data_IF_670917184454
#
_entry.id   IF_670917184454
#
_cell.length_a   1.000
_cell.length_b   1.000
_cell.length_c   1.000
_cell.angle_alpha   90.00
_cell.angle_beta   90.00
_cell.angle_gamma   90.00
#
_symmetry.space_group_name_H-M   'P 1'
#
loop_
_entity.id
_entity.type
_entity.pdbx_description
1 polymer ?
#
# COMPACT_ATOMS: atom_id res chain seq x y z
N UNK A 1 -26.82 26.48 1.65
CA UNK A 1 -25.12 25.93 2.42
C UNK A 1 -25.52 25.65 3.79
N UNK A 2 -25.69 24.67 4.58
CA UNK A 2 -25.39 24.65 5.47
C UNK A 2 -24.68 24.78 6.10
N UNK A 3 -24.97 25.71 7.49
CA UNK A 3 -23.23 26.05 8.82
C UNK A 3 -22.82 24.75 9.02
N UNK A 4 -21.66 24.22 8.58
CA UNK A 4 -20.88 22.98 9.38
C UNK A 4 -20.00 23.21 9.75
N UNK A 5 -19.40 22.32 10.78
CA UNK A 5 -18.22 22.23 12.02
C UNK A 5 -17.79 21.18 12.32
N UNK A 6 -16.58 20.67 11.69
CA UNK A 6 -16.03 19.46 11.75
C UNK A 6 -15.10 19.43 13.05
N UNK A 7 -15.74 18.40 13.93
CA UNK A 7 -14.71 17.95 15.27
C UNK A 7 -14.90 16.16 15.17
N UNK A 8 -13.40 15.84 15.42
CA UNK A 8 -13.33 14.13 15.55
C UNK A 8 -13.44 13.36 14.90
N UNK A 9 -13.52 13.89 13.46
CA UNK A 9 -14.09 12.99 11.83
C UNK A 9 -15.16 13.48 12.01
N UNK A 10 -16.55 14.15 12.82
CA UNK A 10 -17.79 14.03 12.70
C UNK A 10 -18.37 15.44 12.28
N UNK A 11 -19.56 15.51 11.52
CA UNK A 11 -19.65 17.27 11.03
C UNK A 11 -20.89 17.37 12.18
N UNK A 12 -20.92 18.63 12.67
CA UNK A 12 -22.16 19.21 13.50
C UNK A 12 -23.01 20.36 12.12
N UNK A 13 -23.74 19.65 11.93
CA UNK A 13 -25.04 20.29 10.44
C UNK A 13 -26.21 20.75 11.11
N UNK A 14 -26.10 22.66 10.75
CA UNK A 14 -27.57 23.33 11.10
C UNK A 14 -28.69 22.46 10.11
N UNK A 15 -29.83 22.32 10.39
CA UNK A 15 -30.98 22.29 9.46
C UNK A 15 -31.58 23.66 9.54
N UNK A 16 -31.99 24.09 8.00
CA UNK A 16 -32.91 24.82 7.93
C UNK A 16 -33.99 25.19 7.85
N UNK A 17 -34.79 26.36 7.83
CA UNK A 17 -36.70 26.23 8.54
C UNK A 17 -37.26 24.99 7.35
N UNK A 18 -36.83 25.21 6.34
CA UNK A 18 -37.37 24.09 5.29
C UNK A 18 -37.38 22.84 6.00
N UNK A 19 -36.60 22.48 5.91
CA UNK A 19 -35.93 21.03 6.24
C UNK A 19 -36.96 20.39 7.61
N UNK A 20 -36.55 21.58 8.79
CA UNK A 20 -37.67 21.38 9.56
C UNK A 20 -39.03 21.23 9.82
N UNK A 21 -39.44 22.56 8.43
CA UNK A 21 -40.94 22.27 8.55
C UNK A 21 -41.29 20.54 8.03
N UNK A 22 -40.61 20.14 6.51
CA UNK A 22 -40.99 18.93 6.02
C UNK A 22 -40.69 17.82 6.98
N UNK A 23 -40.18 17.88 8.32
CA UNK A 23 -40.41 16.61 9.23
C UNK A 23 -40.69 17.17 10.35
N UNK A 24 -41.34 18.18 10.68
CA UNK A 24 -42.50 18.45 11.60
C UNK A 24 -43.24 17.67 12.03
N UNK A 25 -43.17 17.48 13.72
CA UNK A 25 -43.36 16.14 14.65
C UNK A 25 -42.44 15.05 14.48
N UNK A 26 -41.32 14.88 14.15
CA UNK A 26 -40.27 13.83 13.67
C UNK A 26 -39.43 13.89 14.94
N UNK A 27 -39.29 15.02 16.00
CA UNK A 27 -38.61 15.00 17.00
C UNK A 27 -36.96 15.78 16.40
N UNK A 28 -36.84 16.34 15.06
CA UNK A 28 -35.72 17.00 14.37
C UNK A 28 -35.55 17.67 15.27
N UNK A 29 -34.11 18.16 15.82
CA UNK A 29 -33.78 19.53 16.50
C UNK A 29 -33.27 20.77 15.22
N UNK A 30 -32.78 21.34 15.95
CA UNK A 30 -31.83 22.35 15.13
C UNK A 30 -30.60 22.02 14.76
N UNK A 31 -29.52 21.26 15.16
CA UNK A 31 -28.49 20.74 14.89
C UNK A 31 -28.42 18.90 14.83
N UNK A 32 -27.86 18.42 13.65
CA UNK A 32 -27.42 17.13 13.87
C UNK A 32 -25.94 17.31 13.70
N UNK A 33 -25.98 15.36 14.10
CA UNK A 33 -24.00 15.20 14.10
C UNK A 33 -24.19 13.76 13.13
N UNK A 34 -22.96 13.68 12.20
CA UNK A 34 -23.06 12.96 11.48
C UNK A 34 -21.38 12.96 10.61
N UNK A 35 -21.15 11.45 10.57
CA UNK A 35 -19.91 11.37 10.48
C UNK A 35 -19.57 12.01 8.96
N UNK A 36 -18.13 12.71 9.10
CA UNK A 36 -18.13 13.38 7.56
C UNK A 36 -17.74 12.66 6.33
N UNK A 37 -17.41 11.08 6.81
CA UNK A 37 -17.66 10.45 5.06
C UNK A 37 -18.32 10.15 4.44
N UNK A 38 -19.74 10.07 5.38
CA UNK A 38 -20.72 8.83 4.82
C UNK A 38 -22.14 10.78 5.07
N UNK A 39 -21.89 12.18 5.02
CA UNK A 39 -22.57 13.17 4.75
C UNK A 39 -22.41 13.62 3.31
N UNK A 40 -23.62 13.53 2.79
CA UNK A 40 -23.97 14.20 1.45
C UNK A 40 -24.98 15.04 1.44
N UNK A 41 -25.19 15.70 2.33
CA UNK A 41 -25.93 17.21 1.99
C UNK A 41 -27.46 17.15 2.16
N UNK A 42 -27.92 16.14 1.88
CA UNK A 42 -29.64 16.03 1.48
C UNK A 42 -29.90 15.18 2.71
N UNK A 43 -30.94 15.78 3.61
CA UNK A 43 -31.02 15.39 4.76
C UNK A 43 -32.08 14.36 4.77
N UNK A 44 -32.85 13.73 3.55
CA UNK A 44 -33.33 12.19 3.51
C UNK A 44 -32.71 11.66 3.72
N UNK A 45 -31.58 11.34 3.33
CA UNK A 45 -30.19 10.53 2.67
C UNK A 45 -29.40 10.62 3.97
N UNK A 46 -29.11 11.80 4.62
CA UNK A 46 -28.25 12.35 5.62
C UNK A 46 -28.34 11.52 6.92
N UNK A 47 -30.13 11.75 7.36
CA UNK A 47 -30.55 11.18 8.57
C UNK A 47 -30.62 10.20 8.80
N UNK A 48 -30.63 9.20 8.17
CA UNK A 48 -30.10 7.70 8.91
C UNK A 48 -29.10 7.34 9.07
N UNK A 49 -28.34 7.75 8.96
CA UNK A 49 -26.56 7.94 9.00
C UNK A 49 -26.15 8.74 10.05
N UNK A 50 -27.18 10.05 10.49
CA UNK A 50 -26.95 10.93 11.41
C UNK A 50 -26.53 9.77 13.48
N UNK A 51 -25.68 9.86 13.75
CA UNK A 51 -25.60 9.63 15.23
C UNK A 51 -26.31 10.37 16.15
N UNK A 52 -27.12 11.80 15.62
CA UNK A 52 -27.53 12.55 16.63
C UNK A 52 -28.53 13.53 15.47
N UNK A 53 -30.02 13.68 15.70
CA UNK A 53 -30.65 14.54 14.88
C UNK A 53 -31.07 15.24 15.81
N UNK A 54 -31.40 15.35 16.93
CA UNK A 54 -32.35 16.03 18.63
C UNK A 54 -31.83 17.33 18.40
N UNK A 55 -30.51 17.65 18.48
CA UNK A 55 -30.07 18.44 19.00
C UNK A 55 -30.38 19.82 18.97
N UNK A 56 -30.93 20.70 20.24
CA UNK A 56 -31.92 21.77 19.95
C UNK A 56 -30.69 23.35 19.92
N UNK A 57 -29.48 23.27 19.94
CA UNK A 57 -28.42 24.38 20.42
C UNK A 57 -27.15 24.01 19.69
N UNK A 58 -26.35 24.87 19.37
CA UNK A 58 -24.77 24.34 18.86
C UNK A 58 -23.85 23.71 19.82
N UNK A 59 -23.72 24.35 20.77
CA UNK A 59 -23.26 23.94 22.15
C UNK A 59 -23.45 22.35 22.08
N UNK A 60 -24.85 21.92 22.49
CA UNK A 60 -25.23 20.64 22.91
C UNK A 60 -24.48 19.84 21.51
N UNK A 61 -25.08 19.88 20.35
CA UNK A 61 -24.79 19.34 19.47
C UNK A 61 -22.74 18.62 19.24
N UNK A 62 -22.14 19.86 19.57
CA UNK A 62 -20.57 20.12 19.60
C UNK A 62 -20.14 19.19 20.98
N UNK A 63 -20.86 19.08 21.99
CA UNK A 63 -20.69 18.26 23.35
C UNK A 63 -20.66 16.63 22.68
N UNK A 64 -22.27 16.36 22.07
CA UNK A 64 -22.35 15.24 21.51
C UNK A 64 -21.06 14.69 20.35
N UNK A 65 -20.86 15.61 19.69
CA UNK A 65 -19.82 15.59 18.60
C UNK A 65 -18.51 14.89 19.07
N UNK A 66 -17.91 15.66 20.31
CA UNK A 66 -16.88 15.67 21.04
C UNK A 66 -16.93 13.86 21.97
N UNK A 67 -18.42 13.70 22.38
CA UNK A 67 -18.10 12.39 22.89
C UNK A 67 -18.01 10.80 22.22
N UNK A 68 -18.33 11.32 21.18
CA UNK A 68 -17.95 10.34 19.82
C UNK A 68 -16.72 9.83 19.47
N UNK A 69 -16.27 8.97 19.45
CA UNK A 69 -14.82 8.07 18.69
C UNK A 69 -15.01 7.63 17.02
N UNK A 70 -14.48 8.50 16.38
CA UNK A 70 -14.47 8.07 15.28
C UNK A 70 -13.51 7.03 14.72
N UNK A 71 -13.74 5.68 13.55
CA UNK A 71 -13.14 4.91 13.03
C UNK A 71 -11.76 5.67 13.25
N UNK A 72 -11.43 6.91 12.80
CA UNK A 72 -10.22 7.56 12.21
C UNK A 72 -9.58 7.86 13.28
N UNK A 73 -10.05 7.39 14.24
CA UNK A 73 -8.80 8.29 15.73
C UNK A 73 -7.89 7.09 15.86
N UNK A 74 -6.73 6.86 14.68
CA UNK A 74 -5.93 6.41 14.45
C UNK A 74 -5.09 7.32 15.16
N UNK A 75 -4.53 7.14 16.11
CA UNK A 75 -3.68 8.15 17.06
C UNK A 75 -2.07 8.32 15.91
N UNK A 76 -1.66 9.41 15.45
CA UNK A 76 -0.45 9.70 15.24
C UNK A 76 0.81 9.49 16.50
N UNK A 77 0.64 8.31 17.23
CA UNK A 77 1.34 7.87 18.01
C UNK A 77 2.41 6.67 17.59
N UNK A 78 3.96 6.97 17.08
CA UNK A 78 4.40 6.00 16.68
C UNK A 78 4.15 5.09 16.77
N UNK A 79 4.58 3.31 15.87
CA UNK A 79 4.78 2.60 16.24
C UNK A 79 5.39 1.63 17.62
N UNK A 80 4.78 1.09 18.60
CA UNK A 80 5.78 0.65 19.59
C UNK A 80 6.11 -0.73 19.17
N UNK A 81 7.65 -0.69 18.55
CA UNK A 81 7.97 -2.47 18.45
C UNK A 81 8.67 -2.85 19.92
N UNK A 82 8.09 -4.18 19.84
CA UNK A 82 8.11 -5.29 21.25
C UNK A 82 9.48 -6.32 20.36
N UNK A 83 10.70 -6.41 20.68
CA UNK A 83 11.60 -7.55 21.01
C UNK A 83 11.36 -8.85 21.62
N UNK A 84 10.41 -10.13 21.27
CA UNK A 84 10.03 -11.08 22.11
C UNK A 84 11.01 -12.47 21.58
N UNK A 85 11.94 -12.83 23.10
CA UNK A 85 12.83 -14.08 22.87
C UNK A 85 12.20 -14.87 23.68
N UNK A 86 11.77 -15.92 22.99
CA UNK A 86 10.97 -17.19 23.33
C UNK A 86 12.27 -18.61 23.11
N UNK A 87 12.47 -19.35 24.43
CA UNK A 87 13.30 -20.32 24.27
C UNK A 87 12.45 -21.07 24.80
N UNK A 88 13.23 -22.87 25.14
CA UNK A 88 12.02 -23.91 25.44
C UNK A 88 11.28 -23.66 27.03
N UNK A 89 12.17 -22.54 27.70
CA UNK A 89 12.10 -22.63 29.11
C UNK A 89 11.87 -21.08 29.55
N UNK A 90 11.63 -20.08 28.47
CA UNK A 90 11.83 -18.95 29.03
C UNK A 90 10.89 -17.55 28.25
N UNK A 91 10.47 -17.08 28.26
CA UNK A 91 9.55 -15.83 27.64
C UNK A 91 10.25 -14.30 28.19
N UNK A 92 10.68 -13.56 27.13
CA UNK A 92 11.12 -12.48 27.53
C UNK A 92 10.87 -11.08 26.38
N UNK A 93 10.17 -9.99 27.05
CA UNK A 93 9.83 -9.15 25.62
C UNK A 93 10.78 -8.02 26.12
N UNK A 94 11.03 -7.34 25.65
CA UNK A 94 12.05 -5.88 25.56
C UNK A 94 11.57 -4.96 24.41
N UNK A 95 11.17 -3.65 24.70
CA UNK A 95 10.52 -2.43 23.85
C UNK A 95 11.66 -1.87 22.92
N UNK A 96 11.71 -2.04 21.98
CA UNK A 96 13.01 -1.77 20.91
C UNK A 96 12.46 -0.49 20.17
N UNK A 97 13.67 0.69 20.26
CA UNK A 97 14.08 1.71 19.46
C UNK A 97 14.29 1.56 18.13
N UNK A 98 13.27 1.22 16.53
CA UNK A 98 14.46 1.32 15.68
C UNK A 98 15.63 2.52 15.58
N UNK A 99 15.41 3.48 15.45
CA UNK A 99 16.51 4.20 15.64
C UNK A 99 17.44 4.21 16.56
N UNK A 100 17.39 3.35 17.66
CA UNK A 100 18.49 2.84 19.13
C UNK A 100 19.14 2.22 17.65
N UNK A 101 18.77 1.18 17.48
CA UNK A 101 19.23 -0.03 16.65
C UNK A 101 20.06 0.39 15.55
N UNK A 102 19.83 1.32 14.55
CA UNK A 102 20.74 2.11 13.62
C UNK A 102 21.93 2.75 14.19
N UNK A 103 21.29 3.81 15.05
CA UNK A 103 22.54 4.46 15.78
C UNK A 103 23.75 3.32 16.25
N UNK A 104 22.97 2.13 16.91
CA UNK A 104 24.18 1.45 17.39
C UNK A 104 24.93 0.62 16.82
N UNK A 105 24.23 0.34 15.47
CA UNK A 105 24.65 0.18 14.25
C UNK A 105 25.98 0.56 13.86
N UNK A 106 25.42 2.09 13.75
CA UNK A 106 26.46 2.87 12.88
C UNK A 106 27.67 3.29 14.22
N UNK A 107 27.43 3.57 14.84
CA UNK A 107 28.71 3.63 15.78
C UNK A 107 29.42 2.08 16.01
N UNK A 108 29.10 1.15 15.92
CA UNK A 108 29.80 0.08 15.55
C UNK A 108 30.48 -0.16 14.33
N UNK A 109 30.08 0.44 13.49
CA UNK A 109 30.54 -0.22 12.02
C UNK A 109 31.73 1.19 12.09
N UNK A 110 31.17 2.69 12.60
CA UNK A 110 32.33 3.89 12.44
C UNK A 110 33.63 3.33 13.28
N UNK A 111 33.14 2.37 14.33
CA UNK A 111 34.77 1.83 15.54
C UNK A 111 35.35 1.08 14.57
N UNK A 112 34.60 0.21 13.73
CA UNK A 112 35.67 -0.65 12.94
C UNK A 112 36.13 -0.13 11.86
N UNK A 113 35.71 0.76 11.12
CA UNK A 113 36.18 1.46 9.98
C UNK A 113 37.94 2.06 10.43
N UNK A 114 37.94 2.63 11.63
CA UNK A 114 39.09 3.27 12.32
C UNK A 114 39.89 1.99 13.10
N UNK A 115 39.62 0.89 13.45
CA UNK A 115 40.15 -0.33 13.54
C UNK A 115 41.37 -0.82 12.80
N UNK A 116 42.07 -1.35 13.24
CA UNK A 116 43.01 -2.13 12.45
C UNK A 116 43.06 -3.29 12.80
N UNK A 117 42.20 -3.98 13.87
CA UNK A 117 41.57 -5.28 14.10
C UNK A 117 40.33 -5.72 12.64
N UNK A 118 39.86 -4.95 11.53
CA UNK A 118 38.91 -4.85 10.54
C UNK A 118 39.32 -4.19 9.37
N UNK A 119 40.70 -4.97 8.94
CA UNK A 119 41.42 -4.29 7.48
C UNK A 119 40.37 -4.16 6.69
N UNK A 120 39.25 -4.85 6.33
CA UNK A 120 38.68 -5.41 5.28
C UNK A 120 37.38 -3.91 5.06
N UNK A 121 36.84 -3.40 6.70
CA UNK A 121 35.88 -2.89 6.41
C UNK A 121 36.55 -0.93 6.38
N UNK A 122 36.48 -0.77 5.16
CA UNK A 122 36.73 0.55 4.82
C UNK A 122 35.30 1.38 4.84
N UNK A 123 35.09 2.68 4.44
CA UNK A 123 34.08 3.38 5.13
C UNK A 123 32.98 2.82 4.19
N UNK A 124 33.20 2.62 3.00
CA UNK A 124 32.29 2.20 1.59
C UNK A 124 31.52 0.93 2.20
N UNK A 125 32.34 0.32 2.42
CA UNK A 125 31.68 -1.20 3.21
C UNK A 125 30.99 -0.72 4.41
N UNK A 126 31.58 -0.41 5.28
CA UNK A 126 31.12 0.05 6.44
C UNK A 126 29.09 0.72 5.61
N UNK A 127 28.77 1.46 4.86
CA UNK A 127 28.34 2.28 4.60
C UNK A 127 27.21 1.21 3.53
N UNK A 128 27.69 0.17 3.36
CA UNK A 128 26.70 -1.09 2.60
C UNK A 128 26.45 -1.83 3.38
N UNK A 129 27.08 -1.83 4.35
CA UNK A 129 26.78 -3.01 5.74
C UNK A 129 25.81 -2.26 6.52
N UNK A 130 25.78 -1.03 6.82
CA UNK A 130 24.64 -0.23 7.35
C UNK A 130 23.29 -0.53 6.18
N UNK A 131 23.43 -0.30 5.31
CA UNK A 131 22.44 -0.11 3.94
C UNK A 131 21.71 -1.49 4.34
N UNK A 132 22.41 -2.50 4.47
CA UNK A 132 22.36 -3.57 4.44
C UNK A 132 21.31 -3.88 5.99
N UNK A 133 21.84 -3.47 6.78
CA UNK A 133 20.92 -3.89 7.99
C UNK A 133 19.58 -2.77 8.33
N UNK A 134 19.78 -1.59 7.65
CA UNK A 134 18.38 -0.61 7.27
C UNK A 134 17.59 -1.95 6.53
N UNK A 135 17.99 -2.19 5.80
CA UNK A 135 17.11 -3.16 4.45
C UNK A 135 16.09 -4.25 5.32
N UNK A 136 17.59 -5.39 6.20
CA UNK A 136 16.74 -6.00 6.92
C UNK A 136 15.23 -5.65 7.92
N UNK A 137 16.19 -4.27 8.53
CA UNK A 137 15.21 -3.34 9.51
C UNK A 137 13.39 -3.42 8.77
N UNK A 138 13.71 -3.18 7.61
CA UNK A 138 12.24 -2.77 6.58
C UNK A 138 11.35 -3.86 5.88
N UNK A 139 12.44 -4.64 6.08
CA UNK A 139 11.98 -6.29 5.40
C UNK A 139 10.91 -6.76 6.92
N UNK A 140 11.18 -6.26 8.04
CA UNK A 140 10.55 -7.18 9.07
C UNK A 140 9.31 -6.41 9.64
N UNK A 141 9.53 -4.84 8.75
CA UNK A 141 8.28 -3.70 9.17
C UNK A 141 9.11 -2.81 10.45
N UNK A 142 10.29 -2.94 10.78
CA UNK A 142 10.86 -1.80 11.69
C UNK A 142 11.39 -0.35 11.18
N UNK A 143 11.47 -0.33 10.04
CA UNK A 143 11.28 0.97 8.64
C UNK A 143 10.62 0.82 8.50
N UNK A 144 10.66 2.24 7.64
CA UNK A 144 9.76 2.98 6.57
C UNK A 144 10.88 2.72 5.15
N UNK A 145 10.23 2.29 4.04
CA UNK A 145 11.21 2.13 2.69
C UNK A 145 11.67 3.42 2.65
N UNK A 146 11.65 4.66 2.53
CA UNK A 146 11.96 5.98 2.70
C UNK A 146 13.43 5.95 3.72
N UNK A 147 13.43 5.42 4.77
CA UNK A 147 13.77 5.55 5.43
C UNK A 147 15.37 4.38 5.22
N UNK A 148 15.08 3.29 4.25
CA UNK A 148 16.36 2.68 3.83
C UNK A 148 17.59 3.07 3.33
N UNK A 149 17.07 4.19 2.50
CA UNK A 149 18.59 4.99 1.74
C UNK A 149 19.71 5.12 3.33
N UNK A 150 20.63 4.59 2.35
CA UNK A 150 21.98 5.29 3.19
C UNK A 150 22.87 5.79 2.10
N UNK A 151 23.56 6.97 2.68
CA UNK A 151 24.33 8.29 2.06
C UNK A 151 25.93 7.07 1.89
N UNK A 152 26.51 6.82 0.81
CA UNK A 152 27.87 6.14 0.30
C UNK A 152 28.64 6.68 1.22
N UNK A 153 28.59 7.89 1.50
CA UNK A 153 29.40 8.90 2.36
C UNK A 153 29.49 9.06 3.63
N UNK A 154 28.51 8.08 4.58
CA UNK A 154 28.00 8.41 5.88
C UNK A 154 29.34 8.19 6.57
N UNK A 155 30.36 7.56 6.38
CA UNK A 155 31.17 6.68 7.48
C UNK A 155 32.58 7.86 6.67
N UNK A 156 32.68 8.69 5.94
CA UNK A 156 33.56 9.17 5.37
C UNK A 156 33.95 8.40 3.68
N UNK A 157 34.34 9.41 3.09
CA UNK A 157 35.04 8.85 1.29
C UNK A 157 36.30 8.09 1.89
N UNK A 158 35.60 6.83 1.07
CA UNK A 158 36.58 5.43 1.12
C UNK A 158 38.04 6.06 0.39
N UNK A 159 37.83 4.44 0.20
CA UNK A 159 39.57 4.85 -0.68
C UNK A 159 40.19 5.45 -1.52
N UNK A 160 38.84 6.21 -2.42
CA UNK A 160 38.80 7.12 -3.52
C UNK A 160 39.13 8.35 -2.71
N UNK A 161 40.16 9.10 -2.49
CA UNK A 161 40.11 10.71 -2.49
C UNK A 161 38.97 11.34 -3.13
N UNK A 162 37.50 11.45 -2.21
CA UNK A 162 36.16 12.70 -2.61
C UNK A 162 34.93 12.01 -2.66
N UNK A 163 33.80 12.93 -2.52
CA UNK A 163 32.84 12.07 -2.55
C UNK A 163 32.43 11.43 -4.01
N UNK A 164 31.80 10.80 -3.73
CA UNK A 164 31.01 9.59 -5.31
C UNK A 164 30.93 10.83 -6.06
N UNK A 165 31.12 10.08 -7.67
CA UNK A 165 30.57 10.74 -8.92
C UNK A 165 28.88 10.13 -8.12
N UNK A 166 28.04 11.51 -8.59
CA UNK A 166 26.59 11.27 -8.49
C UNK A 166 26.03 10.74 -10.29
N UNK A 167 26.55 11.18 -10.81
CA UNK A 167 25.77 11.65 -12.26
C UNK A 167 27.05 10.65 -13.12
N UNK A 168 26.54 9.65 -14.42
CA UNK A 168 27.35 8.98 -15.02
C UNK A 168 28.36 10.11 -15.96
N UNK A 169 28.27 11.41 -16.21
CA UNK A 169 29.44 12.18 -16.94
C UNK A 169 30.10 12.51 -15.43
N UNK A 170 30.29 12.55 -14.44
CA UNK A 170 31.50 12.67 -13.23
C UNK A 170 31.80 11.58 -13.26
N UNK A 171 31.55 10.13 -13.26
CA UNK A 171 32.02 8.89 -13.44
C UNK A 171 32.74 8.67 -14.16
N UNK A 172 32.71 9.13 -15.18
CA UNK A 172 33.02 9.30 -16.81
C UNK A 172 34.60 9.95 -16.16
N UNK A 173 34.49 11.55 -16.28
CA UNK A 173 35.47 12.54 -15.69
C UNK A 173 36.29 11.71 -14.51
N UNK A 174 36.02 11.37 -13.66
CA UNK A 174 36.59 10.68 -12.50
C UNK A 174 37.41 9.65 -12.80
N UNK A 175 36.88 8.80 -14.03
CA UNK A 175 37.49 7.40 -14.88
C UNK A 175 38.77 7.97 -15.75
N UNK A 176 38.24 9.08 -16.29
CA UNK A 176 39.31 9.80 -17.65
C UNK A 176 40.49 10.60 -16.55
N UNK A 177 40.42 11.10 -15.25
CA UNK A 177 41.07 11.96 -14.78
C UNK A 177 41.90 10.79 -13.72
N UNK A 178 41.35 10.53 -13.01
CA UNK A 178 42.54 9.21 -12.04
C UNK A 178 42.73 7.92 -12.83
N UNK A 179 41.99 6.61 -13.70
CA UNK A 179 42.19 5.27 -14.05
C UNK A 179 42.83 6.10 -15.46
N UNK A 180 42.78 6.98 -16.03
CA UNK A 180 42.74 6.90 -17.87
C UNK A 180 44.69 7.74 -18.10
N UNK A 181 44.59 8.67 -16.94
CA UNK A 181 45.11 10.05 -17.04
C UNK A 181 45.88 11.10 -18.31
N UNK A 182 45.33 10.44 -19.53
CA UNK A 182 45.53 10.63 -20.23
C UNK A 182 45.48 12.32 -20.89
N UNK A 183 44.53 12.77 -20.17
CA UNK A 183 44.24 14.18 -20.16
C UNK A 183 45.48 15.28 -20.00
N UNK A 184 46.22 14.83 -19.09
CA UNK A 184 47.17 15.19 -18.91
C UNK A 184 48.80 14.87 -20.33
N UNK A 185 49.17 16.70 -20.79
CA UNK A 185 49.66 16.69 -21.87
C UNK A 185 49.77 16.39 -23.30
N UNK A 186 48.65 15.66 -23.73
CA UNK A 186 47.73 15.48 -24.58
C UNK A 186 47.11 17.38 -25.20
N UNK A 187 46.99 17.32 -26.40
CA UNK A 187 46.20 18.13 -27.17
C UNK A 187 44.92 17.90 -27.66
N UNK A 188 43.66 18.46 -27.63
CA UNK A 188 42.28 17.97 -28.16
C UNK A 188 42.10 17.05 -28.99
N UNK A 189 43.10 17.59 -30.31
CA UNK A 189 42.44 16.76 -31.19
C UNK A 189 43.50 14.92 -31.05
N UNK A 190 44.64 14.70 -30.41
CA UNK A 190 44.93 13.41 -29.60
C UNK A 190 44.36 13.29 -28.63
N UNK A 191 43.39 13.37 -27.63
CA UNK A 191 42.03 13.27 -26.46
C UNK A 191 40.90 12.85 -27.67
N UNK A 192 40.69 13.23 -28.47
CA UNK A 192 39.36 12.93 -28.70
C UNK A 192 39.67 11.54 -29.67
N UNK A 193 40.99 11.56 -30.62
CA UNK A 193 41.37 10.29 -31.10
C UNK A 193 41.61 8.84 -30.07
N UNK A 194 42.30 9.50 -28.88
CA UNK A 194 41.92 8.72 -27.64
C UNK A 194 40.94 7.57 -27.61
N UNK A 195 39.63 8.58 -27.15
CA UNK A 195 38.63 8.57 -26.65
C UNK A 195 37.82 7.96 -27.69
N UNK A 196 37.66 8.39 -29.02
CA UNK A 196 36.91 7.41 -30.14
C UNK A 196 37.30 5.82 -29.94
N UNK A 197 38.33 5.72 -29.41
CA UNK A 197 38.53 4.44 -29.59
C UNK A 197 38.54 3.63 -27.74
N UNK A 198 38.64 4.49 -26.74
CA UNK A 198 37.76 4.07 -25.37
C UNK A 198 36.86 3.03 -25.43
N UNK A 199 36.68 2.19 -24.72
CA UNK A 199 35.74 1.39 -24.42
C UNK A 199 34.55 1.73 -23.38
N UNK A 200 35.43 2.99 -22.41
CA UNK A 200 34.13 3.72 -21.80
C UNK A 200 33.53 4.57 -22.41
N UNK A 201 34.30 5.62 -23.52
CA UNK A 201 33.35 5.94 -24.39
C UNK A 201 32.49 5.13 -25.31
N UNK A 202 32.39 4.35 -25.71
CA UNK A 202 31.43 3.98 -26.51
C UNK A 202 30.72 3.29 -25.84
N UNK A 203 30.66 2.91 -24.23
CA UNK A 203 29.62 2.60 -23.57
C UNK A 203 28.39 3.89 -22.49
N UNK A 204 29.21 4.93 -23.05
CA UNK A 204 28.54 5.87 -22.65
C UNK A 204 27.65 6.32 -23.80
N UNK A 205 28.35 6.41 -25.22
CA UNK A 205 27.48 6.73 -26.01
C UNK A 205 26.31 5.50 -26.25
N UNK A 206 26.87 4.23 -26.46
CA UNK A 206 25.80 3.63 -26.20
C UNK A 206 24.59 3.64 -25.39
N UNK A 207 24.87 3.95 -24.16
CA UNK A 207 23.98 4.37 -23.08
C UNK A 207 23.38 5.77 -23.37
N UNK A 208 23.91 6.57 -23.81
CA UNK A 208 22.98 7.98 -24.37
C UNK A 208 21.77 7.73 -25.22
N UNK A 209 22.41 6.62 -26.58
CA UNK A 209 21.67 6.10 -27.20
C UNK A 209 20.48 5.15 -27.09
N UNK A 210 21.00 3.96 -25.51
CA UNK A 210 19.82 3.68 -24.92
C UNK A 210 18.77 4.37 -24.58
N UNK A 211 19.26 5.47 -23.93
CA UNK A 211 18.27 5.98 -23.09
C UNK A 211 17.64 7.36 -24.02
N UNK A 212 18.01 7.46 -25.42
CA UNK A 212 16.93 7.99 -26.29
C UNK A 212 15.79 7.32 -27.09
N UNK A 213 16.48 5.67 -26.96
CA UNK A 213 15.60 5.07 -27.54
C UNK A 213 14.50 4.73 -26.53
N UNK A 214 14.81 4.68 -25.26
CA UNK A 214 14.04 4.41 -24.30
C UNK A 214 13.17 5.50 -24.38
N UNK A 215 13.35 6.50 -24.21
CA UNK A 215 12.65 7.75 -24.71
C UNK A 215 11.45 8.17 -26.00
N UNK A 216 12.59 7.67 -26.66
CA UNK A 216 11.37 7.52 -27.70
C UNK A 216 10.13 6.40 -27.65
N UNK A 217 10.88 5.84 -27.68
CA UNK A 217 9.26 4.04 -27.38
C UNK A 217 8.49 4.84 -26.12
N UNK A 218 9.14 5.05 -25.26
CA UNK A 218 7.89 5.84 -24.12
C UNK A 218 6.71 7.00 -24.40
N UNK A 219 7.33 7.82 -25.30
CA UNK A 219 6.87 9.10 -26.07
C UNK A 219 6.01 8.70 -27.22
N UNK A 220 6.35 7.64 -27.76
CA UNK A 220 5.92 6.94 -28.88
C UNK A 220 4.36 5.91 -28.27
N UNK A 221 4.08 5.55 -27.34
CA UNK A 221 3.42 4.62 -26.17
C UNK A 221 2.23 5.55 -25.56
N UNK A 222 2.98 6.88 -24.93
CA UNK A 222 2.06 7.89 -24.71
C UNK A 222 1.26 8.41 -25.61
N UNK A 223 1.40 8.68 -26.62
CA UNK A 223 0.99 9.08 -27.67
C UNK A 223 0.07 8.24 -28.07
N UNK A 224 0.15 6.61 -27.88
CA UNK A 224 -0.93 5.86 -28.45
C UNK A 224 -1.79 5.35 -27.79
N UNK A 225 -1.54 5.98 -26.37
CA UNK A 225 -2.52 6.26 -25.13
C UNK A 225 -3.24 7.46 -25.37
N UNK A 226 -2.96 8.76 -25.52
CA UNK A 226 -3.91 9.59 -25.99
C UNK A 226 -5.13 9.00 -27.19
N UNK A 227 -4.56 8.34 -28.23
CA UNK A 227 -5.08 8.56 -29.30
C UNK A 227 -6.34 7.57 -29.05
N UNK A 228 -5.86 6.55 -28.17
CA UNK A 228 -6.53 5.46 -27.87
C UNK A 228 -7.58 6.32 -26.84
N UNK A 229 -7.60 7.06 -26.41
CA UNK A 229 -8.84 7.99 -25.84
C UNK A 229 -9.51 8.82 -26.63
N UNK A 230 -8.88 8.95 -27.77
CA UNK A 230 -9.92 10.08 -29.00
C UNK A 230 -10.82 9.40 -29.46
N UNK A 231 -10.01 8.21 -30.13
CA UNK A 231 -11.01 6.68 -30.72
C UNK A 231 -11.46 5.70 -29.83
N UNK A 232 -11.94 6.04 -28.40
CA UNK A 232 -12.98 4.51 -27.50
C UNK A 232 -13.86 4.90 -28.24
N UNK A 233 -14.54 3.24 -28.17
CA UNK A 233 -15.63 3.34 -28.95
C UNK A 233 -16.91 3.39 -28.04
N UNK A 234 -16.66 3.85 -26.66
CA UNK A 234 -17.35 4.02 -25.46
C UNK A 234 -16.82 4.86 -24.20
N UNK A 235 -17.82 5.66 -23.47
CA UNK A 235 -17.49 6.22 -22.76
C UNK A 235 -16.23 5.72 -21.16
N UNK A 236 -16.74 4.48 -21.10
CA UNK A 236 -16.31 3.90 -20.09
C UNK A 236 -14.58 3.33 -20.49
N UNK A 237 -14.93 3.05 -21.57
CA UNK A 237 -13.04 2.76 -22.43
C UNK A 237 -12.52 4.51 -22.21
N UNK A 238 -12.94 5.16 -22.62
CA UNK A 238 -12.19 6.81 -22.71
C UNK A 238 -12.31 7.23 -21.49
N UNK A 239 -12.24 7.03 -20.88
CA UNK A 239 -12.40 7.35 -19.38
C UNK A 239 -11.22 6.94 -18.98
N UNK A 240 -11.25 5.21 -18.97
CA UNK A 240 -10.56 4.49 -18.45
C UNK A 240 -8.89 4.59 -19.00
N UNK A 241 -9.03 4.87 -20.44
CA UNK A 241 -7.39 5.27 -21.08
C UNK A 241 -7.45 6.18 -20.83
N UNK A 242 -7.85 7.06 -20.36
CA UNK A 242 -7.22 8.74 -20.23
C UNK A 242 -6.86 8.28 -18.57
N UNK A 243 -7.30 7.87 -17.25
CA UNK A 243 -6.81 7.18 -16.62
C UNK A 243 -5.19 6.74 -16.23
N UNK A 244 -5.27 5.70 -17.63
CA UNK A 244 -3.97 5.21 -17.75
C UNK A 244 -3.09 6.03 -18.49
N UNK A 245 -3.29 6.50 -19.92
CA UNK A 245 -2.50 7.74 -20.29
C UNK A 245 -1.44 8.47 -19.33
N UNK A 246 -2.60 9.61 -18.14
CA UNK A 246 -2.22 9.92 -16.80
C UNK A 246 -1.29 9.27 -15.90
N UNK A 247 -1.70 7.93 -15.39
CA UNK A 247 -0.59 7.22 -14.79
C UNK A 247 0.49 6.86 -15.50
N UNK A 248 0.53 6.89 -16.47
CA UNK A 248 2.05 6.46 -17.37
C UNK A 248 2.87 7.45 -17.92
N UNK A 249 2.44 8.88 -17.84
CA UNK A 249 2.46 10.16 -17.76
C UNK A 249 3.45 10.73 -16.26
N UNK A 250 2.65 10.13 -15.24
CA UNK A 250 3.18 10.25 -14.04
C UNK A 250 4.21 9.38 -13.80
N UNK A 251 4.18 8.23 -14.38
CA UNK A 251 5.61 7.13 -14.72
C UNK A 251 6.98 7.83 -15.22
N UNK A 252 6.15 8.34 -16.53
CA UNK A 252 7.39 8.72 -17.23
C UNK A 252 8.03 10.15 -16.53
N UNK A 253 7.41 10.92 -15.25
CA UNK A 253 7.84 12.05 -14.58
C UNK A 253 8.65 11.82 -13.81
N UNK A 254 8.62 10.52 -13.05
CA UNK A 254 9.54 10.35 -11.86
C UNK A 254 10.49 9.50 -12.30
N UNK A 255 10.44 8.86 -13.24
CA UNK A 255 11.31 8.19 -13.86
C UNK A 255 12.15 9.41 -14.75
N UNK A 256 12.09 10.50 -14.86
CA UNK A 256 13.01 11.72 -15.00
C UNK A 256 13.11 11.46 -17.06
N UNK A 257 11.74 10.76 -17.56
CA UNK A 257 12.27 10.37 -18.76
C UNK A 257 11.90 11.93 -20.15
N UNK A 258 11.13 12.92 -19.57
CA UNK A 258 10.09 14.10 -19.86
C UNK A 258 10.85 14.94 -18.77
N UNK A 259 10.94 16.25 -19.47
CA UNK A 259 10.94 17.32 -18.47
C UNK A 259 9.59 17.72 -17.76
N UNK A 260 9.30 18.20 -17.26
CA UNK A 260 8.35 18.87 -16.76
C UNK A 260 7.46 20.03 -17.55
N UNK A 261 8.04 20.93 -18.21
CA UNK A 261 7.36 21.22 -19.42
C UNK A 261 6.73 20.74 -20.23
N UNK A 262 7.49 18.99 -20.53
CA UNK A 262 6.89 18.16 -21.61
C UNK A 262 5.76 17.47 -21.11
N UNK A 263 5.67 17.19 -19.78
CA UNK A 263 4.73 16.46 -19.36
C UNK A 263 3.24 17.48 -18.86
N UNK A 264 3.50 18.69 -18.89
CA UNK A 264 2.42 19.88 -18.63
C UNK A 264 1.41 19.69 -19.97
N UNK A 265 2.48 19.51 -21.59
CA UNK A 265 1.92 19.67 -22.42
C UNK A 265 0.96 18.28 -22.85
N UNK A 266 1.61 16.98 -22.45
CA UNK A 266 1.24 15.81 -23.03
C UNK A 266 -0.11 15.49 -21.85
N UNK A 267 -0.07 15.92 -20.60
CA UNK A 267 -1.42 16.20 -20.04
C UNK A 267 -2.66 17.07 -20.26
N UNK A 268 -1.96 18.35 -20.75
CA UNK A 268 -2.94 19.49 -22.03
C UNK A 268 -3.77 18.37 -22.86
N UNK A 269 -3.10 17.40 -23.63
CA UNK A 269 -3.20 16.88 -24.50
C UNK A 269 -4.15 15.74 -24.49
N UNK A 270 -4.19 14.86 -23.26
CA UNK A 270 -4.52 13.94 -22.74
C UNK A 270 -6.16 14.50 -21.96
N UNK A 271 -6.18 15.41 -21.59
CA UNK A 271 -7.57 16.69 -20.72
C UNK A 271 -8.51 16.82 -22.02
N UNK A 272 -7.77 17.57 -23.31
CA UNK A 272 -8.50 17.47 -24.58
C UNK A 272 -8.99 16.68 -25.15
N UNK A 273 -8.30 15.33 -25.11
CA UNK A 273 -8.66 13.97 -25.50
C UNK A 273 -9.80 13.58 -25.14
N UNK A 274 -10.19 13.53 -23.24
CA UNK A 274 -11.07 13.35 -22.65
C UNK A 274 -12.31 14.05 -22.66
N UNK A 275 -12.06 15.39 -22.77
CA UNK A 275 -13.26 16.64 -22.52
C UNK A 275 -14.61 16.25 -23.79
N UNK A 276 -14.03 15.29 -25.01
CA UNK A 276 -15.29 15.38 -25.56
C UNK A 276 -15.94 14.50 -25.39
N UNK A 277 -15.84 13.22 -23.99
CA UNK A 277 -16.60 12.43 -23.86
C UNK A 277 -16.75 12.71 -22.15
N UNK A 278 -16.26 13.01 -21.40
CA UNK A 278 -16.95 13.79 -20.24
C UNK A 278 -18.80 14.96 -20.29
N UNK A 279 -19.01 15.52 -22.16
CA UNK A 279 -20.15 15.61 -22.71
C UNK A 279 -21.14 14.84 -22.56
N UNK A 280 -20.37 12.98 -22.98
CA UNK A 280 -21.46 12.39 -22.87
C UNK A 280 -21.82 11.53 -21.77
N UNK A 281 -21.29 11.76 -20.29
CA UNK A 281 -21.84 11.71 -19.42
C UNK A 281 -22.76 12.44 -18.83
N UNK A 282 -22.70 13.61 -19.28
CA UNK A 282 -24.07 14.75 -19.30
C UNK A 282 -25.78 13.46 -19.51
N UNK A 283 -25.32 12.44 -20.26
CA UNK A 283 -26.42 11.50 -20.86
C UNK A 283 -26.72 10.32 -19.72
N UNK A 284 -26.13 10.14 -19.22
CA UNK A 284 -26.14 9.15 -17.92
C UNK A 284 -27.45 9.48 -17.07
N UNK A 285 -28.56 8.93 -17.34
CA UNK A 285 -29.48 9.16 -16.18
C UNK A 285 -29.79 8.61 -15.00
N UNK A 286 -29.80 8.93 -13.61
CA UNK A 286 -29.93 8.73 -12.13
C UNK A 286 -30.17 7.47 -12.21
N UNK A 287 -31.10 6.88 -13.07
CA UNK A 287 -31.35 5.56 -12.75
C UNK A 287 -30.37 4.27 -13.25
N UNK A 288 -29.61 4.97 -14.03
CA UNK A 288 -27.74 3.96 -14.44
C UNK A 288 -27.35 3.97 -13.52
N UNK A 289 -26.71 5.38 -13.21
CA UNK A 289 -26.06 4.91 -11.75
C UNK A 289 -26.82 4.02 -10.88
N UNK A 290 -28.03 4.12 -10.19
CA UNK A 290 -28.58 3.60 -9.34
C UNK A 290 -28.76 2.12 -9.64
N UNK A 291 -28.73 1.52 -10.97
CA UNK A 291 -28.58 -0.26 -11.24
C UNK A 291 -26.99 -0.29 -11.28
N UNK A 292 -26.03 0.67 -11.11
CA UNK A 292 -24.66 0.27 -11.04
C UNK A 292 -24.31 0.10 -9.47
N UNK A 293 -24.93 1.19 -8.76
CA UNK A 293 -25.01 0.78 -7.16
C UNK A 293 -25.34 0.04 -6.79
N UNK A 294 -26.71 -0.37 -7.29
CA UNK A 294 -27.17 -1.94 -6.66
C UNK A 294 -26.31 -3.02 -7.25
N UNK A 295 -25.46 -3.17 -8.38
CA UNK A 295 -24.68 -3.72 -8.51
C UNK A 295 -23.75 -4.40 -7.79
N UNK A 296 -23.23 -3.02 -7.15
CA UNK A 296 -22.38 -2.77 -6.83
C UNK A 296 -22.58 -3.20 -5.22
N UNK A 297 -23.50 -2.84 -4.86
CA UNK A 297 -24.46 -3.45 -4.02
C UNK A 297 -24.77 -5.02 -3.57
N UNK A 298 -25.30 -5.33 -4.23
CA UNK A 298 -25.50 -6.93 -4.92
C UNK A 298 -24.49 -7.43 -4.52
N UNK A 299 -22.79 -7.18 -5.15
CA UNK A 299 -21.99 -7.70 -5.15
C UNK A 299 -21.49 -7.98 -3.58
N UNK A 300 -21.22 -6.77 -3.23
CA UNK A 300 -21.17 -6.19 -1.97
C UNK A 300 -22.14 -7.16 -0.51
N UNK A 301 -23.18 -6.84 -0.60
CA UNK A 301 -24.42 -8.01 -0.16
C UNK A 301 -23.55 -9.74 -0.47
N UNK A 302 -23.69 -9.72 -1.46
CA UNK A 302 -22.65 -11.37 -1.73
C UNK A 302 -21.15 -11.46 -0.93
N UNK A 303 -20.32 -10.60 -0.63
CA UNK A 303 -19.34 -10.71 -0.11
C UNK A 303 -19.67 -10.19 1.61
N UNK A 304 -21.07 -10.10 2.03
CA UNK A 304 -21.02 -9.42 3.36
C UNK A 304 -22.21 -10.76 3.97
N UNK A 305 -22.98 -10.88 3.00
CA UNK A 305 -24.13 -12.16 3.33
C UNK A 305 -22.94 -13.73 2.63
N UNK A 306 -21.83 -13.75 3.59
CA UNK A 306 -21.10 -14.78 3.77
C UNK A 306 -22.01 -15.85 3.85
N UNK A 307 -22.45 -16.63 3.15
CA UNK A 307 -23.68 -17.72 2.99
C UNK A 307 -23.84 -18.54 4.25
N UNK A 308 -25.34 -19.02 4.40
CA UNK A 308 -25.93 -19.76 5.54
C UNK A 308 -24.65 -20.00 6.26
N UNK A 309 -25.50 -20.29 7.37
CA UNK A 309 -24.51 -20.66 8.87
C UNK A 309 -23.85 -22.15 7.98
N UNK A 310 -22.80 -22.42 7.58
CA UNK A 310 -21.97 -23.75 7.29
C UNK A 310 -21.64 -24.63 8.08
N UNK A 311 -22.15 -25.87 7.84
CA UNK A 311 -21.72 -27.31 8.59
C UNK A 311 -20.78 -28.11 7.97
N UNK A 312 -19.50 -27.21 8.19
CA UNK A 312 -17.88 -26.92 7.59
C UNK A 312 -17.52 -27.18 6.14
N UNK A 313 -16.43 -27.52 6.20
CA UNK A 313 -15.31 -27.40 4.52
C UNK A 313 -16.21 -28.66 3.77
N UNK A 314 -16.78 -27.87 2.85
CA UNK A 314 -17.17 -28.61 1.34
C UNK A 314 -16.88 -29.49 0.75
N UNK A 315 -15.08 -29.33 0.44
CA UNK A 315 -14.61 -30.15 -0.42
C UNK A 315 -13.52 -31.13 0.48
N UNK A 316 -13.78 -32.17 0.55
CA UNK A 316 -12.80 -33.55 0.96
C UNK A 316 -11.57 -32.78 0.46
N UNK A 317 -10.50 -33.19 1.04
CA UNK A 317 -9.35 -33.59 0.79
C UNK A 317 -8.24 -34.71 1.03
N UNK A 318 -7.66 -35.12 0.12
CA UNK A 318 -7.00 -36.77 0.77
C UNK A 318 -6.05 -36.44 2.01
N UNK A 319 -5.78 -35.33 2.22
CA UNK A 319 -3.98 -35.67 3.32
C UNK A 319 -4.85 -34.73 4.45
N UNK A 320 -6.36 -34.70 4.83
CA UNK A 320 -6.21 -34.19 6.48
C UNK A 320 -7.62 -35.29 6.61
N UNK A 321 -7.55 -36.03 7.71
CA UNK A 321 -9.00 -36.56 8.32
C UNK A 321 -10.14 -35.73 8.80
N UNK A 322 -11.38 -36.19 8.29
CA UNK A 322 -12.87 -35.68 8.35
C UNK A 322 -12.74 -34.95 9.90
N UNK A 323 -12.58 -36.25 10.69
CA UNK A 323 -12.33 -35.31 12.09
C UNK A 323 -11.51 -33.86 12.37
N UNK A 324 -10.58 -34.20 11.43
CA UNK A 324 -9.43 -32.93 11.45
C UNK A 324 -9.75 -31.61 11.31
N UNK A 325 -10.39 -31.48 10.00
CA UNK A 325 -11.44 -30.76 9.02
C UNK A 325 -12.35 -30.62 9.86
N UNK A 326 -12.99 -31.19 11.04
CA UNK A 326 -14.28 -30.73 11.64
C UNK A 326 -13.59 -29.52 12.78
N UNK A 327 -12.38 -30.09 13.64
CA UNK A 327 -11.84 -29.63 14.47
C UNK A 327 -11.32 -28.02 14.03
N UNK A 328 -10.92 -28.39 12.69
CA UNK A 328 -10.47 -27.31 12.05
C UNK A 328 -11.15 -25.66 12.00
N UNK A 329 -12.24 -26.54 11.57
CA UNK A 329 -13.46 -25.47 11.54
C UNK A 329 -14.20 -24.90 12.59
N UNK A 330 -14.34 -25.57 13.53
CA UNK A 330 -14.59 -25.55 14.89
C UNK A 330 -14.54 -24.36 15.44
N UNK A 331 -13.09 -24.54 15.35
CA UNK A 331 -12.01 -23.51 16.05
C UNK A 331 -12.40 -22.19 15.11
N UNK A 332 -11.58 -22.31 13.95
CA UNK A 332 -12.16 -21.91 12.88
C UNK A 332 -13.31 -20.50 13.03
N UNK A 333 -14.37 -21.06 13.36
CA UNK A 333 -15.65 -20.44 13.22
C UNK A 333 -16.21 -19.79 15.01
N UNK A 334 -15.09 -20.22 15.52
CA UNK A 334 -14.97 -19.52 17.22
C UNK A 334 -14.42 -18.31 17.35
N UNK A 335 -13.37 -18.52 16.58
CA UNK A 335 -12.11 -17.12 16.32
C UNK A 335 -12.81 -16.28 15.21
N UNK A 336 -13.95 -16.37 14.11
CA UNK A 336 -14.50 -15.59 13.61
C UNK A 336 -15.52 -14.48 14.92
N UNK A 337 -16.41 -15.38 15.40
CA UNK A 337 -17.07 -14.34 16.66
C UNK A 337 -16.29 -13.51 17.85
N UNK A 338 -15.38 -14.57 18.76
CA UNK A 338 -14.59 -13.59 19.63
C UNK A 338 -13.20 -14.08 19.52
N UNK A 339 -12.32 -12.92 18.88
CA UNK A 339 -11.02 -13.41 18.47
C UNK A 339 -9.92 -12.34 19.03
N UNK A 340 -9.17 -13.53 20.22
CA UNK A 340 -8.51 -12.57 21.39
C UNK A 340 -7.87 -11.40 19.99
N UNK A 341 -6.96 -10.49 20.78
CA UNK A 341 -5.95 -9.98 19.77
C UNK A 341 -4.40 -10.13 20.35
N UNK A 342 -4.20 -11.68 19.58
CA UNK A 342 -3.43 -12.14 19.69
C UNK A 342 -2.68 -13.14 18.24
N UNK A 343 -1.72 -14.08 17.89
CA UNK A 343 -2.13 -14.94 17.11
C UNK A 343 -2.73 -16.14 17.01
N UNK A 344 -3.68 -15.86 17.87
CA UNK A 344 -5.73 -16.44 17.03
C UNK A 344 -5.85 -15.75 15.56
N UNK A 345 -5.51 -14.57 15.70
CA UNK A 345 -5.91 -13.95 14.73
C UNK A 345 -4.77 -13.97 13.17
N UNK A 346 -3.88 -14.59 13.18
CA UNK A 346 -3.27 -15.33 11.99
C UNK A 346 -4.21 -16.58 11.73
N UNK A 347 -4.65 -17.63 12.66
CA UNK A 347 -5.53 -18.79 12.31
C UNK A 347 -7.06 -17.91 12.01
N UNK A 348 -7.51 -17.04 12.54
CA UNK A 348 -9.06 -17.09 12.05
C UNK A 348 -9.10 -16.12 10.27
N UNK A 349 -7.31 -15.43 10.12
CA UNK A 349 -7.71 -15.08 8.76
C UNK A 349 -7.44 -15.93 8.02
N UNK A 350 -6.57 -17.04 8.37
CA UNK A 350 -6.65 -18.26 6.99
C UNK A 350 -7.71 -19.04 7.06
N UNK A 351 -8.16 -19.16 8.05
CA UNK A 351 -9.54 -20.03 7.34
C UNK A 351 -10.04 -18.92 6.97
N UNK A 352 -10.80 -17.44 7.06
CA UNK A 352 -12.05 -17.17 6.09
C UNK A 352 -11.54 -17.49 4.47
N UNK A 353 -10.24 -17.25 4.67
CA UNK A 353 -9.95 -17.43 3.48
C UNK A 353 -9.83 -19.13 2.75
N UNK A 354 -9.58 -19.95 3.39
CA UNK A 354 -10.07 -21.46 3.19
C UNK A 354 -11.57 -21.64 3.26
N UNK A 355 -12.48 -21.03 4.01
CA UNK A 355 -13.55 -21.11 3.61
C UNK A 355 -13.78 -20.17 2.15
N UNK A 356 -13.54 -19.10 1.94
CA UNK A 356 -13.94 -18.11 0.57
C UNK A 356 -13.79 -19.34 -0.62
N UNK A 357 -12.29 -19.90 -0.39
CA UNK A 357 -11.58 -20.73 -1.37
C UNK A 357 -12.96 -21.62 -1.70
N UNK A 358 -12.88 -22.96 -0.74
CA UNK A 358 -14.08 -23.81 -0.53
C UNK A 358 -15.37 -23.45 -1.58
N UNK A 359 -15.76 -22.14 -1.00
CA UNK A 359 -17.20 -22.01 -1.39
C UNK A 359 -16.93 -21.60 -3.03
N UNK A 360 -15.96 -20.84 -3.77
CA UNK A 360 -15.89 -20.35 -4.77
C UNK A 360 -15.89 -21.85 -5.38
N UNK A 361 -14.95 -22.73 -4.99
CA UNK A 361 -14.42 -23.68 -6.23
C UNK A 361 -16.20 -24.53 -6.77
N UNK A 362 -17.14 -24.37 -6.18
CA UNK A 362 -18.02 -25.21 -6.69
C UNK A 362 -18.79 -24.27 -7.94
N UNK A 363 -18.23 -23.32 -7.89
CA UNK A 363 -18.56 -22.42 -9.59
C UNK A 363 -17.75 -22.68 -10.26
N UNK A 364 -16.50 -23.17 -10.09
CA UNK A 364 -15.08 -23.55 -11.49
C UNK A 364 -15.23 -24.69 -11.99
N UNK A 365 -15.02 -24.55 -13.41
CA UNK A 365 -14.74 -26.00 -13.84
C UNK A 365 -13.21 -25.62 -14.32
N UNK A 366 -12.67 -26.99 -14.96
CA UNK A 366 -11.76 -27.20 -15.86
C UNK A 366 -9.60 -26.62 -14.54
N UNK A 367 -9.08 -25.83 -15.45
CA UNK A 367 -8.01 -25.27 -15.09
C UNK A 367 -7.98 -24.21 -13.96
N UNK A 368 -9.16 -23.58 -13.85
CA UNK A 368 -8.97 -22.91 -12.74
C UNK A 368 -9.49 -23.33 -11.39
N UNK A 369 -10.60 -24.40 -11.77
CA UNK A 369 -11.03 -25.44 -10.47
C UNK A 369 -9.62 -26.24 -9.82
N UNK A 370 -8.53 -26.09 -10.59
CA UNK A 370 -7.62 -27.32 -10.40
C UNK A 370 -6.60 -26.32 -9.46
N UNK A 371 -6.46 -24.62 -9.86
CA UNK A 371 -5.40 -23.92 -9.60
C UNK A 371 -6.27 -23.54 -7.78
N UNK A 372 -7.54 -23.32 -8.12
CA UNK A 372 -8.52 -23.16 -6.84
C UNK A 372 -8.35 -24.35 -5.85
N UNK A 373 -8.66 -25.79 -6.45
CA UNK A 373 -7.96 -27.30 -5.42
C UNK A 373 -6.68 -26.52 -4.73
N UNK A 374 -5.74 -26.12 -5.52
CA UNK A 374 -4.42 -26.23 -4.76
C UNK A 374 -4.21 -25.14 -3.72
N UNK A 375 -4.63 -23.81 -4.14
CA UNK A 375 -4.85 -23.19 -3.44
C UNK A 375 -5.62 -23.49 -1.84
N UNK A 376 -6.71 -24.05 -2.04
CA UNK A 376 -7.55 -24.49 -0.70
C UNK A 376 -6.73 -26.05 0.15
N UNK A 377 -6.18 -26.83 -0.97
CA UNK A 377 -4.95 -27.55 0.07
C UNK A 377 -3.88 -27.00 0.37
N UNK A 378 -3.30 -26.02 -0.07
CA UNK A 378 -2.45 -24.95 0.60
C UNK A 378 -2.68 -24.60 2.21
N UNK A 379 -3.90 -23.77 2.07
CA UNK A 379 -4.67 -22.87 3.10
C UNK A 379 -5.30 -23.99 4.51
N UNK A 380 -5.78 -24.97 4.12
CA UNK A 380 -5.62 -26.12 5.13
C UNK A 380 -4.95 -26.66 5.44
N UNK A 381 -3.17 -27.34 4.85
CA UNK A 381 -2.24 -27.55 5.60
C UNK A 381 -1.42 -26.24 6.57
N UNK A 382 -1.46 -24.76 6.13
CA UNK A 382 -1.54 -23.86 6.94
C UNK A 382 -2.42 -23.91 8.43
N UNK A 383 -3.59 -23.86 8.13
CA UNK A 383 -4.71 -24.13 9.22
C UNK A 383 -4.11 -24.95 10.36
N UNK A 384 -3.66 -26.52 9.47
CA UNK A 384 -3.41 -27.18 10.06
C UNK A 384 -2.06 -27.37 10.87
N UNK A 385 -0.90 -26.48 10.40
CA UNK A 385 0.14 -26.40 11.16
C UNK A 385 -0.06 -25.16 12.39
N UNK A 386 -1.01 -24.27 12.30
CA UNK A 386 -1.20 -23.15 12.94
C UNK A 386 -2.07 -23.91 14.58
N UNK A 387 -2.66 -24.77 13.60
CA UNK A 387 -3.88 -25.66 15.17
C UNK A 387 -2.83 -26.38 15.99
N UNK A 388 -1.87 -27.17 15.62
CA UNK A 388 -1.07 -27.90 15.94
C UNK A 388 0.42 -26.86 16.70
N UNK A 389 0.67 -26.26 15.77
CA UNK A 389 2.05 -25.93 16.63
C UNK A 389 1.93 -24.70 17.21
N UNK A 390 1.05 -23.62 16.80
CA UNK A 390 0.67 -22.16 17.29
C UNK A 390 0.10 -22.20 18.69
N UNK A 391 1.09 -21.71 19.57
CA UNK A 391 0.61 -21.61 21.02
C UNK A 391 -0.47 -20.67 21.62
N UNK A 392 -0.81 -19.40 20.96
CA UNK A 392 -1.79 -18.86 21.56
C UNK A 392 -3.05 -20.28 20.86
N UNK A 393 -3.23 -20.32 19.62
CA UNK A 393 -4.23 -21.26 19.16
C UNK A 393 -4.37 -22.35 20.39
N UNK A 394 -3.32 -22.94 20.99
CA UNK A 394 -3.43 -24.29 21.42
C UNK A 394 -3.82 -23.12 23.00
N UNK A 395 -3.59 -22.57 23.69
CA UNK A 395 -3.88 -22.46 25.09
C UNK A 395 -5.63 -21.60 24.47
N UNK A 396 -5.47 -20.72 23.65
CA UNK A 396 -7.15 -20.70 23.24
C UNK A 396 -8.25 -22.14 23.42
N UNK A 397 -7.82 -23.10 22.92
CA UNK A 397 -8.03 -24.80 22.82
C UNK A 397 -8.24 -25.14 24.06
N UNK A 398 -7.83 -24.92 25.16
CA UNK A 398 -7.35 -25.37 26.22
C UNK A 398 -8.33 -24.90 27.08
N UNK A 399 -8.07 -23.40 26.88
CA UNK A 399 -9.48 -22.64 27.62
C UNK A 399 -11.09 -22.68 27.36
N UNK A 400 -11.11 -23.03 25.91
CA UNK A 400 -12.23 -23.35 25.57
C UNK A 400 -13.03 -24.77 26.01
N UNK A 401 -11.76 -25.75 26.00
CA UNK A 401 -11.94 -26.85 26.68
C UNK A 401 -12.60 -27.01 28.54
N UNK A 402 -12.06 -25.69 28.93
CA UNK A 402 -12.31 -25.42 30.43
C UNK A 402 -13.79 -24.91 30.50
N UNK A 403 -14.16 -24.18 29.73
CA UNK A 403 -16.11 -23.57 29.75
C UNK A 403 -17.14 -24.69 29.71
N UNK A 404 -16.07 -25.66 28.86
CA UNK A 404 -17.66 -26.86 28.80
C UNK A 404 -17.55 -27.92 29.84
#
# INVERSE_FOLDING_TARGET
MRKIKKINGFLVVKFNDREKREYEGTALGEYGVIDAEVYTGNLDIDRGAMEYDDADTLEVAVELARGLESEEDITDEPPTYTAAVETNESYTEEAVEPAALIEGWTRRLATQVKSKHYPDTDPRTAAHELYGFKMALHQIGFLPESEVITDPDTFGAGRLDGPMPRNPEELLAFVCDERCKNRAGHTQEELDAICAKCPLGQLYEDAEARDLRIRERSERALREHIEGVRHAEDTLTALLGGHEALAYLAALRDGQILQENECEHYAAQIAEAGAAWETVLEGVSFEDLSRLRHLLREVDEYIKDGGELFNGFQHETERIPAHRLEELHQLGTALLGECPENDCTIYRNVFRMAVDVDGQMGKLTGHARETMQREYDRLLRELNRLYTMNHAVKKYREAQHDRT
#
